data_IF_368182862252
#
_entry.id   IF_368182862252
#
_cell.length_a   1.000
_cell.length_b   1.000
_cell.length_c   1.000
_cell.angle_alpha   90.00
_cell.angle_beta   90.00
_cell.angle_gamma   90.00
#
_symmetry.space_group_name_H-M   'P 1'
#
loop_
_entity.id
_entity.type
_entity.pdbx_description
1 polymer ?
#
# COMPACT_ATOMS: atom_id res chain seq x y z
N UNK A 1 -19.62 -13.62 -0.64
CA UNK A 1 -19.76 -12.36 -0.90
C UNK A 1 -18.51 -12.07 -1.38
N UNK A 2 -18.37 -11.31 -2.21
CA UNK A 2 -17.16 -10.75 -3.40
C UNK A 2 -16.60 -9.85 -2.72
N UNK A 3 -15.05 -10.02 -2.71
CA UNK A 3 -14.40 -8.77 -2.66
C UNK A 3 -14.03 -7.88 -3.66
N UNK A 4 -14.76 -6.64 -3.76
CA UNK A 4 -14.22 -5.84 -4.74
C UNK A 4 -12.86 -5.97 -5.11
N UNK A 5 -12.81 -5.91 -6.38
CA UNK A 5 -11.30 -6.11 -6.84
C UNK A 5 -10.57 -4.63 -6.86
N UNK A 6 -11.26 -3.90 -6.50
CA UNK A 6 -10.63 -2.44 -6.26
C UNK A 6 -10.36 -2.23 -4.72
N UNK A 7 -11.13 -3.36 -3.70
CA UNK A 7 -10.29 -2.59 -2.55
C UNK A 7 -9.12 -2.15 -1.90
N UNK A 8 -9.25 -1.33 -0.84
CA UNK A 8 -8.25 -0.56 -0.70
C UNK A 8 -6.97 -1.72 0.14
N UNK A 9 -5.63 -1.13 0.33
CA UNK A 9 -4.99 -2.28 1.04
C UNK A 9 -4.49 -1.51 2.49
N UNK A 10 -4.93 -2.12 3.60
CA UNK A 10 -4.28 -1.01 4.77
C UNK A 10 -3.72 -1.89 5.94
N UNK A 11 -2.65 -1.42 6.05
CA UNK A 11 -1.41 -1.42 6.92
C UNK A 11 -1.66 -1.02 8.62
N UNK A 12 -1.97 -1.83 9.57
CA UNK A 12 -1.54 -0.76 10.53
C UNK A 12 -0.35 -1.07 11.61
N UNK A 13 0.62 -0.03 12.15
CA UNK A 13 1.09 0.01 12.74
C UNK A 13 1.01 0.07 14.39
N UNK A 14 2.10 -0.60 15.35
CA UNK A 14 2.08 -0.50 16.75
C UNK A 14 2.17 0.66 17.52
N UNK A 15 2.95 1.20 16.50
CA UNK A 15 3.50 2.84 17.08
C UNK A 15 3.84 3.71 15.31
N UNK A 16 4.00 5.38 15.78
CA UNK A 16 4.34 5.81 14.60
C UNK A 16 5.18 5.99 14.26
N UNK A 17 5.07 5.89 12.48
CA UNK A 17 6.29 5.68 11.81
C UNK A 17 6.59 6.66 10.95
N UNK A 18 7.90 6.72 10.23
CA UNK A 18 8.40 7.75 9.26
C UNK A 18 7.58 7.75 7.93
N UNK A 19 6.31 8.42 7.71
CA UNK A 19 5.94 7.92 6.37
C UNK A 19 6.23 7.67 5.18
N UNK A 20 7.27 8.42 5.17
CA UNK A 20 7.85 8.91 3.83
C UNK A 20 8.80 7.63 3.61
N UNK A 21 9.52 7.30 4.84
CA UNK A 21 9.96 5.81 4.94
C UNK A 21 9.62 4.74 4.46
N UNK A 22 8.30 4.14 4.64
CA UNK A 22 7.59 3.13 4.83
C UNK A 22 6.89 3.79 3.39
N UNK A 23 6.54 4.67 3.09
CA UNK A 23 6.02 4.83 1.15
C UNK A 23 7.11 4.06 0.36
N UNK A 24 8.25 5.00 0.13
CA UNK A 24 9.94 4.44 -0.27
C UNK A 24 9.72 2.62 -0.49
N UNK A 25 9.07 2.15 0.38
CA UNK A 25 9.69 1.10 0.73
C UNK A 25 8.23 -0.31 0.70
N UNK A 26 7.60 0.54 0.39
CA UNK A 26 6.36 -0.25 -0.06
C UNK A 26 6.20 -1.02 -1.34
N UNK A 27 5.63 -1.51 -1.47
CA UNK A 27 6.14 -3.01 -2.64
C UNK A 27 4.35 -4.30 -2.69
N UNK A 28 4.14 -3.52 -3.98
CA UNK A 28 2.97 -4.80 -4.63
C UNK A 28 3.38 -5.73 -5.42
N UNK A 29 3.64 -7.11 -5.33
CA UNK A 29 3.80 -8.15 -7.16
C UNK A 29 2.81 -8.85 -6.56
N UNK A 30 1.87 -9.05 -8.38
CA UNK A 30 2.76 -8.01 -9.51
C UNK A 30 2.42 -6.97 -8.83
N UNK A 31 2.87 -6.07 -9.56
CA UNK A 31 2.23 -4.56 -9.51
C UNK A 31 1.53 -4.35 -10.10
N UNK A 32 -0.08 -3.54 -9.56
CA UNK A 32 -0.86 -2.83 -10.38
C UNK A 32 -0.71 -2.15 -11.59
N UNK A 33 -0.74 -2.46 -12.95
CA UNK A 33 -0.45 -1.64 -14.45
C UNK A 33 -1.03 -0.38 -14.22
N UNK A 34 -2.00 -0.39 -13.76
CA UNK A 34 -2.77 1.17 -13.53
C UNK A 34 -2.38 2.24 -12.64
N UNK A 35 -1.03 1.67 -11.79
CA UNK A 35 -0.50 2.65 -11.10
C UNK A 35 0.58 3.64 -11.33
N UNK A 36 1.37 2.41 -12.54
CA UNK A 36 2.61 3.23 -12.80
C UNK A 36 2.25 4.67 -13.87
N UNK A 37 2.75 5.47 -12.98
CA UNK A 37 2.81 6.92 -13.69
C UNK A 37 1.28 7.50 -13.69
N UNK A 38 0.66 7.73 -12.92
CA UNK A 38 -0.88 8.25 -12.37
C UNK A 38 -1.29 8.14 -11.26
N UNK A 39 -1.80 9.35 -11.17
CA UNK A 39 -2.61 10.08 -9.59
C UNK A 39 -3.58 9.12 -9.44
N UNK A 40 -3.80 7.50 -10.00
CA UNK A 40 -4.82 6.66 -10.02
C UNK A 40 -4.45 5.94 -8.70
N UNK A 41 -3.48 5.84 -8.21
CA UNK A 41 -2.74 5.19 -6.63
C UNK A 41 -1.99 5.83 -6.08
N UNK A 42 -2.65 5.87 -4.34
CA UNK A 42 -1.77 6.72 -4.35
C UNK A 42 -1.85 6.31 -2.29
N UNK A 43 -1.20 7.18 -1.68
CA UNK A 43 -1.19 6.81 -0.04
C UNK A 43 -1.64 7.45 0.81
N UNK A 44 -2.36 7.07 1.62
CA UNK A 44 -2.98 8.48 2.46
C UNK A 44 -2.77 7.56 4.27
N UNK A 45 -2.50 8.35 4.62
CA UNK A 45 -2.83 8.44 6.55
C UNK A 45 -3.30 8.70 7.46
N UNK A 46 -3.66 7.55 8.25
CA UNK A 46 -4.34 8.10 9.56
C UNK A 46 -4.32 7.40 10.90
N UNK A 47 -3.24 8.64 11.61
CA UNK A 47 -2.38 8.27 12.59
C UNK A 47 -1.25 6.49 12.06
N UNK A 48 -1.21 5.63 12.57
CA UNK A 48 -0.08 4.68 12.66
C UNK A 48 -0.45 3.50 11.17
N UNK A 49 -1.85 4.16 10.63
CA UNK A 49 -2.17 3.23 9.60
C UNK A 49 -2.34 3.76 8.51
N UNK A 50 -1.67 3.31 7.46
CA UNK A 50 -1.81 3.25 5.99
C UNK A 50 -2.25 3.16 5.23
N UNK A 51 -3.03 3.67 4.16
CA UNK A 51 -3.85 3.10 3.52
C UNK A 51 -2.98 3.14 2.07
N UNK A 52 -3.05 2.19 0.99
CA UNK A 52 -3.13 1.95 -0.40
C UNK A 52 -4.02 2.42 -1.29
N UNK A 53 -4.43 3.58 -1.59
CA UNK A 53 -5.82 3.17 -2.31
C UNK A 53 -5.52 3.17 -4.19
N UNK A 54 -6.18 2.48 -4.57
CA UNK A 54 -6.46 2.21 -5.97
C UNK A 54 -7.81 1.74 -6.63
N UNK A 55 -8.73 3.14 -6.24
CA UNK A 55 -10.49 2.85 -6.50
C UNK A 55 -10.70 2.59 -7.82
N UNK A 56 -9.61 2.97 -8.81
CA UNK A 56 -10.01 3.17 -10.12
C UNK A 56 -9.17 2.04 -11.04
N UNK A 57 -7.86 1.28 -9.96
CA UNK A 57 -7.43 0.26 -10.78
C UNK A 57 -7.98 -1.12 -9.99
N UNK A 58 -8.04 -2.24 -10.56
CA UNK A 58 -8.76 -3.38 -10.12
C UNK A 58 -7.53 -4.60 -9.83
N UNK A 59 -7.60 -5.05 -9.05
CA UNK A 59 -7.04 -6.24 -8.80
C UNK A 59 -7.06 -7.07 -10.02
N UNK A 60 -5.99 -8.34 -11.09
CA UNK A 60 -6.35 -9.27 -11.64
C UNK A 60 -6.77 -10.64 -10.62
N UNK A 61 -8.22 -11.33 -11.63
CA UNK A 61 -8.99 -12.05 -11.08
C UNK A 61 -8.20 -13.55 -11.15
N UNK A 62 -8.31 -14.29 -9.83
CA UNK A 62 -7.18 -15.66 -9.56
C UNK A 62 -5.93 -15.01 -9.77
N UNK A 63 -5.44 -14.14 -9.26
CA UNK A 63 -3.69 -13.89 -9.48
C UNK A 63 -4.00 -13.29 -7.47
N UNK A 64 -2.56 -14.31 -7.06
CA UNK A 64 -2.13 -14.14 -5.96
C UNK A 64 -1.00 -12.83 -5.71
N UNK A 65 -1.29 -12.00 -4.57
CA UNK A 65 -0.61 -10.45 -4.65
C UNK A 65 0.12 -10.84 -3.58
N UNK A 66 1.67 -10.24 -3.43
CA UNK A 66 1.95 -9.89 -2.39
C UNK A 66 2.31 -8.96 -1.93
N UNK A 67 2.20 -8.23 -0.61
CA UNK A 67 2.50 -7.03 -0.05
C UNK A 67 4.25 -7.15 0.52
N UNK A 68 5.16 -6.26 -0.01
CA UNK A 68 6.34 -6.72 1.04
C UNK A 68 6.55 -5.37 1.46
N UNK A 69 7.58 -5.42 2.98
CA UNK A 69 7.89 -4.11 3.31
C UNK A 69 9.35 -4.34 4.05
N UNK A 70 10.28 -3.81 3.00
CA UNK A 70 11.87 -3.85 3.37
C UNK A 70 12.11 -3.76 4.70
N UNK A 71 12.97 -4.07 5.45
CA UNK A 71 13.40 -3.41 6.71
C UNK A 71 14.52 -2.53 6.69
N UNK A 72 14.41 -2.05 7.89
CA UNK A 72 15.24 -1.02 7.92
C UNK A 72 14.48 0.65 7.40
N UNK A 73 12.87 0.80 8.31
CA UNK A 73 12.66 1.38 8.69
C UNK A 73 12.59 2.32 9.73
N UNK A 74 13.62 3.65 9.65
CA UNK A 74 13.59 4.78 10.45
C UNK A 74 12.15 4.49 11.16
N UNK A 75 12.34 4.69 12.59
CA UNK A 75 10.61 5.12 13.04
C UNK A 75 10.80 6.80 13.31
N UNK A 76 9.60 7.45 14.17
CA UNK A 76 9.60 8.90 13.70
C UNK A 76 10.90 9.71 14.61
N UNK A 77 11.40 8.66 15.24
CA UNK A 77 12.95 8.75 15.86
C UNK A 77 14.30 8.91 15.49
N UNK A 78 14.36 7.98 14.12
CA UNK A 78 15.43 7.62 13.16
C UNK A 78 15.77 6.41 12.93
#
# INVERSE_FOLDING_TARGET
SDVATNQAITISFDRAMNHESVEQRFALSPALAGCSGSNNCHFAWSGNTLTFIHAHVNFDVSTAYQVSMHAGYADATG
#
